data_IF_849815543283
#
_entry.id   IF_849815543283
#
_cell.length_a   1.000
_cell.length_b   1.000
_cell.length_c   1.000
_cell.angle_alpha   90.00
_cell.angle_beta   90.00
_cell.angle_gamma   90.00
#
_symmetry.space_group_name_H-M   'P 1'
#
loop_
_entity.id
_entity.type
_entity.pdbx_description
1 polymer ?
#
# COMPACT_ATOMS: atom_id res chain seq x y z
N UNK A 1 -35.66 5.49 -4.64
CA UNK A 1 -35.04 4.09 -5.03
C UNK A 1 -36.01 3.23 -5.63
N UNK A 2 -35.24 2.13 -5.52
CA UNK A 2 -36.33 1.23 -6.44
C UNK A 2 -37.08 0.08 -5.13
N UNK A 3 -38.23 0.28 -5.41
CA UNK A 3 -39.84 -0.30 -4.36
C UNK A 3 -39.55 -1.44 -3.86
N UNK A 4 -38.19 -2.66 -4.87
CA UNK A 4 -38.60 -3.99 -4.21
C UNK A 4 -37.33 -3.94 -3.73
N UNK A 5 -36.50 -3.19 -3.46
CA UNK A 5 -35.35 -3.02 -2.93
C UNK A 5 -35.76 -2.64 -1.25
N UNK A 6 -36.74 -1.42 -1.03
CA UNK A 6 -36.63 -1.06 0.24
C UNK A 6 -37.88 -2.03 0.79
N UNK A 7 -38.80 -2.69 0.22
CA UNK A 7 -39.50 -3.94 0.72
C UNK A 7 -38.54 -4.70 1.20
N UNK A 8 -37.54 -5.06 0.44
CA UNK A 8 -36.80 -6.21 1.32
C UNK A 8 -36.05 -6.04 2.54
N UNK A 9 -35.56 -4.45 2.51
CA UNK A 9 -34.89 -4.07 3.69
C UNK A 9 -35.52 -4.29 4.57
N UNK A 10 -37.04 -3.16 4.44
CA UNK A 10 -37.89 -3.81 5.62
C UNK A 10 -37.83 -4.94 6.57
N UNK A 11 -38.43 -5.96 5.26
CA UNK A 11 -38.22 -7.16 5.72
C UNK A 11 -37.05 -7.89 6.51
N UNK A 12 -35.43 -7.27 6.09
CA UNK A 12 -34.36 -7.47 6.58
C UNK A 12 -34.47 -7.23 7.97
N UNK A 13 -34.91 -6.31 8.12
CA UNK A 13 -34.65 -5.07 9.19
C UNK A 13 -35.48 -6.19 10.58
N UNK A 14 -36.71 -6.46 10.33
CA UNK A 14 -37.57 -7.19 10.78
C UNK A 14 -37.13 -7.94 11.85
N UNK A 15 -36.46 -9.29 10.59
CA UNK A 15 -35.90 -10.33 11.27
C UNK A 15 -34.74 -10.77 12.03
N UNK A 16 -33.70 -8.96 11.75
CA UNK A 16 -32.41 -8.63 12.72
C UNK A 16 -32.90 -8.13 14.05
N UNK A 17 -34.37 -7.42 13.85
CA UNK A 17 -34.58 -7.19 15.23
C UNK A 17 -34.79 -8.42 16.22
N UNK A 18 -35.21 -9.36 15.47
CA UNK A 18 -35.86 -11.03 16.44
C UNK A 18 -34.69 -10.92 16.91
N UNK A 19 -33.59 -11.18 17.07
CA UNK A 19 -32.17 -11.48 17.12
C UNK A 19 -31.41 -10.30 18.29
N UNK A 20 -32.07 -9.41 18.50
CA UNK A 20 -31.75 -8.12 19.26
C UNK A 20 -30.40 -6.85 18.74
N UNK A 21 -30.75 -6.83 16.68
CA UNK A 21 -29.61 -6.51 16.19
C UNK A 21 -30.28 -5.33 15.24
N UNK A 22 -29.91 -3.71 15.21
CA UNK A 22 -30.37 -2.83 15.15
C UNK A 22 -29.66 -2.49 13.43
N UNK A 23 -30.15 -2.87 12.33
CA UNK A 23 -29.58 -2.63 11.09
C UNK A 23 -29.12 -1.16 10.57
N UNK A 24 -30.06 -0.07 11.14
CA UNK A 24 -30.09 1.22 10.97
C UNK A 24 -28.54 1.33 11.41
N UNK A 25 -28.48 1.49 12.64
CA UNK A 25 -27.41 1.61 13.68
C UNK A 25 -25.99 0.86 13.15
N UNK A 26 -26.43 -0.38 12.73
CA UNK A 26 -25.13 -1.19 12.02
C UNK A 26 -25.01 -0.70 10.75
N UNK A 27 -25.41 0.27 9.89
CA UNK A 27 -25.09 0.73 8.73
C UNK A 27 -24.00 2.08 9.35
N UNK A 28 -25.26 2.35 9.66
CA UNK A 28 -24.29 4.47 10.75
C UNK A 28 -22.85 4.10 10.92
N UNK A 29 -22.94 2.47 11.51
CA UNK A 29 -21.28 2.99 11.93
C UNK A 29 -20.44 2.08 10.85
N UNK A 30 -20.79 1.74 9.70
CA UNK A 30 -20.62 0.46 8.30
C UNK A 30 -19.55 1.92 7.72
N UNK A 31 -20.46 3.14 7.56
CA UNK A 31 -20.03 3.74 6.78
C UNK A 31 -18.88 4.79 7.44
N UNK A 32 -18.61 5.14 8.65
CA UNK A 32 -17.54 5.21 8.74
C UNK A 32 -16.26 4.23 8.97
N UNK A 33 -16.36 3.00 8.67
CA UNK A 33 -15.52 2.38 8.67
C UNK A 33 -14.07 2.71 7.60
N UNK A 34 -13.26 3.03 7.60
CA UNK A 34 -12.46 2.89 6.56
C UNK A 34 -11.88 1.45 6.08
N UNK A 35 -12.11 1.62 4.70
CA UNK A 35 -11.10 0.08 3.78
C UNK A 35 -10.13 0.76 3.09
N UNK A 36 -9.36 0.56 3.08
CA UNK A 36 -7.71 0.74 2.42
C UNK A 36 -7.34 0.03 1.41
N UNK A 37 -7.67 0.33 0.48
CA UNK A 37 -7.57 -0.59 -1.60
C UNK A 37 -6.23 -0.13 -1.48
N UNK A 38 -5.48 -1.49 -2.10
CA UNK A 38 -4.23 -1.69 -2.37
C UNK A 38 -4.43 -0.91 -4.10
N UNK A 39 -3.36 0.17 -4.45
CA UNK A 39 -3.14 0.64 -6.11
C UNK A 39 -2.79 -0.31 -6.62
N UNK A 40 -1.77 -1.72 -6.26
CA UNK A 40 -1.05 -2.29 -7.21
C UNK A 40 -1.98 -3.30 -7.63
N UNK A 41 -3.56 -3.37 -7.45
CA UNK A 41 -3.97 -4.08 -8.46
C UNK A 41 -4.60 -3.84 -9.62
N UNK A 42 -4.51 -2.40 -9.39
CA UNK A 42 -5.04 -1.65 -10.97
C UNK A 42 -3.92 -1.83 -12.50
N UNK A 43 -2.77 -2.60 -12.41
CA UNK A 43 -1.34 -2.36 -12.98
C UNK A 43 -0.72 -3.78 -12.70
N UNK A 44 -1.09 -4.63 -12.10
CA UNK A 44 -0.78 -5.77 -11.67
C UNK A 44 1.04 -5.83 -11.18
N UNK A 45 1.08 -4.72 -10.12
CA UNK A 45 1.93 -4.24 -9.29
C UNK A 45 3.16 -4.17 -10.00
N UNK A 46 2.88 -3.57 -11.30
CA UNK A 46 4.25 -2.93 -12.40
C UNK A 46 4.61 -1.95 -11.24
N UNK A 47 4.34 -0.65 -10.86
CA UNK A 47 4.65 0.62 -10.58
C UNK A 47 4.90 1.47 -11.60
N UNK A 48 5.83 2.59 -11.54
CA UNK A 48 6.00 3.35 -12.58
C UNK A 48 7.38 3.66 -12.58
N UNK A 49 8.29 3.04 -11.88
CA UNK A 49 9.69 2.95 -11.87
C UNK A 49 10.36 2.31 -12.99
N UNK A 50 10.21 1.15 -13.08
CA UNK A 50 10.65 0.16 -14.28
C UNK A 50 9.60 -0.28 -14.47
N UNK A 51 10.18 -1.00 -16.49
CA UNK A 51 9.38 -2.05 -16.69
C UNK A 51 9.91 -3.29 -16.26
N UNK A 52 9.41 -3.54 -15.02
CA UNK A 52 9.78 -4.70 -14.82
C UNK A 52 8.91 -5.46 -13.84
N UNK A 53 7.93 -6.52 -14.00
CA UNK A 53 7.23 -7.65 -13.68
C UNK A 53 7.53 -7.86 -11.94
N UNK A 54 6.64 -8.50 -11.26
CA UNK A 54 6.73 -8.47 -10.18
C UNK A 54 7.98 -9.50 -9.59
N UNK A 55 8.13 -9.52 -8.66
CA UNK A 55 9.19 -10.38 -8.50
C UNK A 55 8.88 -10.57 -6.43
N UNK A 56 10.62 -11.14 -5.86
CA UNK A 56 10.07 -11.73 -4.65
C UNK A 56 9.60 -12.87 -4.02
N UNK A 57 8.64 -13.81 -4.94
CA UNK A 57 7.96 -14.60 -4.15
C UNK A 57 6.51 -14.12 -4.44
N UNK A 58 6.42 -12.92 -5.34
CA UNK A 58 4.79 -12.90 -5.63
C UNK A 58 4.87 -12.98 -7.26
N UNK A 59 3.57 -12.93 -7.18
CA UNK A 59 2.91 -13.19 -9.06
C UNK A 59 1.63 -12.61 -9.07
N UNK A 60 1.36 -11.87 -10.28
CA UNK A 60 0.22 -11.46 -10.60
C UNK A 60 0.22 -12.66 -11.86
N UNK A 61 -1.25 -13.28 -11.90
CA UNK A 61 -1.67 -14.04 -12.73
C UNK A 61 -2.79 -13.38 -13.63
N UNK A 62 -2.67 -14.23 -14.90
CA UNK A 62 -3.65 -13.81 -15.95
C UNK A 62 -2.99 -12.41 -17.31
N UNK A 63 -3.98 -12.49 -18.57
CA UNK A 63 -4.14 -11.54 -19.39
C UNK A 63 -4.72 -10.79 -19.74
N UNK A 64 -5.74 -10.59 -18.42
CA UNK A 64 -6.78 -9.35 -18.96
C UNK A 64 -6.28 -7.98 -19.38
N UNK A 65 -6.57 -7.28 -20.76
CA UNK A 65 -6.35 -6.34 -21.04
C UNK A 65 -6.53 -5.22 -20.29
N UNK A 66 -5.85 -3.80 -20.46
CA UNK A 66 -6.63 -2.83 -19.88
C UNK A 66 -6.00 -2.07 -18.39
N UNK A 67 -4.95 -3.28 -18.07
CA UNK A 67 -4.24 -2.39 -16.93
C UNK A 67 -3.21 -0.87 -16.59
N UNK A 68 -3.57 -0.32 -15.91
CA UNK A 68 -3.18 0.81 -15.67
C UNK A 68 -1.38 0.96 -16.39
N UNK A 69 -0.80 1.80 -16.51
CA UNK A 69 0.83 2.22 -17.43
C UNK A 69 1.22 3.30 -16.65
N UNK A 70 0.12 4.07 -16.48
CA UNK A 70 0.60 5.55 -16.05
C UNK A 70 -0.18 5.67 -14.58
N UNK A 71 0.78 6.71 -13.92
CA UNK A 71 -0.06 7.45 -12.90
C UNK A 71 -1.61 8.18 -13.23
N UNK A 72 -1.64 8.95 -14.08
CA UNK A 72 -3.05 9.36 -14.88
C UNK A 72 -3.84 8.07 -15.21
N UNK A 73 -3.56 6.97 -15.28
CA UNK A 73 -4.47 5.84 -16.22
C UNK A 73 -4.96 5.40 -14.42
N UNK A 74 -3.88 5.04 -13.85
CA UNK A 74 -4.30 4.34 -12.62
C UNK A 74 -5.44 5.33 -11.56
N UNK A 75 -5.17 6.69 -11.58
CA UNK A 75 -6.31 7.66 -11.06
C UNK A 75 -7.50 8.00 -11.39
N UNK A 76 -7.61 7.47 -13.13
CA UNK A 76 -8.85 7.53 -13.52
C UNK A 76 -9.31 5.89 -13.37
N UNK A 77 -8.92 4.86 -13.04
CA UNK A 77 -9.58 3.87 -12.77
C UNK A 77 -9.72 4.01 -11.25
N UNK A 78 -9.35 3.96 -10.60
CA UNK A 78 -9.38 4.80 -9.01
C UNK A 78 -10.67 5.35 -8.90
N UNK A 79 -10.98 6.27 -9.65
CA UNK A 79 -11.66 7.22 -9.79
C UNK A 79 -13.29 6.66 -10.18
N UNK A 80 -13.11 5.69 -11.09
CA UNK A 80 -14.11 4.91 -11.46
C UNK A 80 -14.59 4.03 -10.58
N UNK A 81 -13.35 3.63 -9.71
CA UNK A 81 -13.83 2.73 -8.49
C UNK A 81 -14.82 3.41 -7.54
N UNK A 82 -14.47 4.64 -7.23
CA UNK A 82 -14.76 5.02 -6.26
C UNK A 82 -16.25 5.39 -6.59
N UNK A 83 -16.43 5.34 -8.10
CA UNK A 83 -18.56 5.87 -7.98
C UNK A 83 -19.10 4.76 -7.28
N UNK A 84 -17.87 3.45 -7.51
CA UNK A 84 -18.53 2.24 -7.59
C UNK A 84 -19.14 1.69 -5.89
N UNK A 85 -17.87 2.32 -4.65
CA UNK A 85 -17.79 1.80 -3.27
C UNK A 85 -18.23 3.09 -3.02
N UNK A 86 -19.42 2.49 -2.00
CA UNK A 86 -20.19 2.95 -0.59
C UNK A 86 -19.11 3.20 0.64
N UNK A 87 -19.20 4.22 1.35
CA UNK A 87 -18.82 4.18 2.53
C UNK A 87 -17.54 5.05 2.31
N UNK A 88 -16.27 5.25 3.20
CA UNK A 88 -15.15 5.74 3.01
C UNK A 88 -14.09 5.07 2.85
N UNK A 89 -13.24 5.56 1.85
CA UNK A 89 -12.32 4.67 1.15
C UNK A 89 -10.83 5.56 1.72
N UNK A 90 -9.41 4.81 1.43
CA UNK A 90 -8.31 4.75 1.59
C UNK A 90 -7.65 4.45 0.45
N UNK A 91 -6.65 5.05 0.27
CA UNK A 91 -5.94 4.44 -0.90
C UNK A 91 -4.36 3.97 -0.60
N UNK A 92 -4.04 2.35 -0.59
CA UNK A 92 -2.81 1.82 -0.02
C UNK A 92 -1.70 2.17 -1.00
N UNK A 93 -0.54 3.08 -0.62
CA UNK A 93 0.86 3.00 -1.58
C UNK A 93 1.42 2.13 -1.91
N UNK A 94 2.25 1.80 -2.70
CA UNK A 94 3.69 1.32 -2.87
C UNK A 94 4.73 2.32 -3.05
N UNK A 95 6.09 2.33 -2.75
CA UNK A 95 7.49 3.12 -2.74
C UNK A 95 7.53 3.43 -4.49
N UNK A 96 6.91 2.29 -5.32
CA UNK A 96 7.43 2.32 -6.91
C UNK A 96 6.14 2.68 -7.60
N UNK A 97 5.26 3.65 -6.75
CA UNK A 97 4.23 4.60 -7.56
C UNK A 97 4.40 5.57 -7.41
N UNK A 98 5.58 6.17 -7.26
CA UNK A 98 6.41 7.50 -7.24
C UNK A 98 6.41 7.94 -9.07
N UNK A 99 6.09 9.20 -8.71
CA UNK A 99 5.63 10.25 -9.92
C UNK A 99 7.65 10.86 -10.25
N UNK A 100 8.27 10.87 -11.16
CA UNK A 100 9.15 11.45 -11.18
C UNK A 100 9.24 12.02 -12.84
N UNK A 101 9.76 12.87 -13.73
CA UNK A 101 10.32 13.08 -15.05
C UNK A 101 11.83 12.13 -15.29
N UNK A 102 12.37 11.81 -13.98
CA UNK A 102 13.75 11.20 -14.32
C UNK A 102 13.50 10.26 -12.90
N UNK A 103 15.02 9.46 -13.49
CA UNK A 103 14.91 8.35 -12.64
C UNK A 103 15.32 8.31 -10.94
N UNK A 104 14.40 8.43 -10.06
CA UNK A 104 15.10 8.37 -8.11
C UNK A 104 15.30 6.75 -8.11
N UNK A 105 16.48 6.69 -7.47
CA UNK A 105 16.69 5.38 -6.65
C UNK A 105 15.83 5.67 -5.71
N UNK A 106 15.27 4.70 -5.30
CA UNK A 106 14.19 3.66 -4.37
C UNK A 106 15.23 4.71 -3.03
N UNK A 107 16.19 4.98 -2.35
CA UNK A 107 16.51 5.30 -1.32
C UNK A 107 16.52 7.02 -1.29
N UNK A 108 16.49 7.62 -2.48
CA UNK A 108 16.62 8.56 -2.33
C UNK A 108 15.20 9.78 -2.94
N UNK A 109 14.09 8.72 -2.26
CA UNK A 109 12.34 8.98 -3.08
C UNK A 109 12.23 10.46 -1.80
N UNK A 110 11.35 11.24 -1.98
CA UNK A 110 10.99 12.34 -0.76
C UNK A 110 9.45 12.30 -0.99
N UNK A 111 8.59 13.10 -0.41
CA UNK A 111 7.36 13.56 -0.33
C UNK A 111 7.00 14.28 -1.40
N UNK A 112 7.94 14.64 -2.30
CA UNK A 112 7.55 15.62 -3.58
C UNK A 112 6.96 14.57 -4.63
N UNK A 113 7.71 13.46 -5.08
CA UNK A 113 7.07 12.40 -5.77
C UNK A 113 6.09 11.57 -5.38
N UNK A 114 5.16 11.97 -3.86
CA UNK A 114 3.83 11.28 -4.00
C UNK A 114 3.30 12.71 -4.02
N UNK A 115 3.63 14.34 -4.65
CA UNK A 115 2.75 15.34 -4.04
C UNK A 115 1.36 14.53 -5.34
N UNK A 116 1.31 14.78 -6.40
CA UNK A 116 0.28 14.57 -7.28
C UNK A 116 -0.80 13.21 -6.13
N UNK A 117 -0.53 12.21 -5.64
CA UNK A 117 -1.35 11.34 -5.19
C UNK A 117 -2.03 12.36 -3.39
N UNK A 118 -1.50 12.69 -3.37
CA UNK A 118 -1.45 13.46 -1.96
C UNK A 118 -2.78 14.62 -2.17
N UNK A 119 -2.33 14.99 -3.64
CA UNK A 119 -3.23 16.10 -4.00
C UNK A 119 -4.77 15.60 -4.62
N UNK A 120 -4.34 14.38 -5.35
CA UNK A 120 -5.67 13.89 -5.59
C UNK A 120 -6.16 12.97 -4.59
N UNK A 121 -5.95 12.52 -3.61
CA UNK A 121 -6.39 12.35 -1.87
C UNK A 121 -7.07 13.00 -1.62
N UNK A 122 -6.41 14.28 -1.40
CA UNK A 122 -7.42 15.50 -0.88
C UNK A 122 -8.41 16.16 -1.89
N UNK A 123 -8.47 15.96 -3.26
CA UNK A 123 -9.77 15.94 -3.86
C UNK A 123 -10.58 15.33 -3.79
N UNK A 124 -10.29 13.97 -3.40
CA UNK A 124 -11.30 12.69 -3.73
C UNK A 124 -11.69 12.67 -2.07
N UNK A 125 -11.01 13.42 -0.91
CA UNK A 125 -11.37 13.42 0.43
C UNK A 125 -11.12 12.10 0.89
N UNK A 126 -10.09 10.94 0.56
CA UNK A 126 -9.47 10.27 0.88
C UNK A 126 -8.36 10.07 1.80
N UNK A 127 -8.29 9.34 2.76
CA UNK A 127 -6.76 8.90 3.57
C UNK A 127 -5.69 7.86 2.24
N UNK A 128 -4.52 8.31 2.75
CA UNK A 128 -3.41 7.17 2.16
C UNK A 128 -2.56 6.94 3.28
N UNK A 129 -1.99 5.20 2.85
CA UNK A 129 -1.43 4.05 3.44
C UNK A 129 -0.19 4.31 2.77
N UNK A 130 0.61 3.52 3.37
CA UNK A 130 2.45 3.75 2.22
C UNK A 130 2.83 2.34 3.06
N UNK A 131 3.86 2.09 1.74
CA UNK A 131 4.76 0.58 2.05
C UNK A 131 6.07 1.22 1.51
N UNK A 132 7.08 0.95 1.84
CA UNK A 132 8.44 0.53 1.25
C UNK A 132 8.46 -0.85 0.24
N UNK A 133 9.08 -0.56 -0.87
CA UNK A 133 9.21 -1.63 -1.63
C UNK A 133 10.67 -2.16 -1.88
N UNK A 134 10.37 -3.59 -0.96
CA UNK A 134 11.96 -4.41 -1.13
C UNK A 134 12.34 -5.47 -1.53
N UNK A 135 11.39 -5.60 -3.17
CA UNK A 135 11.53 -6.26 -3.94
C UNK A 135 11.20 -5.59 -5.60
N UNK A 136 11.26 -6.54 -6.79
CA UNK A 136 11.82 -6.31 -8.18
C UNK A 136 12.85 -5.02 -7.87
N UNK A 137 14.03 -5.33 -7.43
CA UNK A 137 15.03 -4.56 -7.73
C UNK A 137 16.13 -5.14 -7.44
N UNK A 138 17.58 -4.36 -8.53
CA UNK A 138 18.60 -5.02 -8.39
C UNK A 138 18.91 -5.76 -6.90
N UNK A 139 19.30 -4.66 -5.93
CA UNK A 139 19.54 -4.87 -4.77
C UNK A 139 18.44 -5.55 -3.23
N UNK A 140 17.80 -6.74 -4.35
CA UNK A 140 16.78 -7.33 -3.89
C UNK A 140 17.13 -9.11 -4.51
N UNK A 141 17.82 -8.56 -5.53
CA UNK A 141 17.97 -10.02 -6.67
C UNK A 141 18.59 -11.59 -5.88
N UNK A 142 19.37 -11.26 -5.05
CA UNK A 142 19.53 -12.20 -3.68
C UNK A 142 18.36 -13.10 -2.83
N UNK A 143 17.35 -12.28 -3.17
CA UNK A 143 16.38 -12.99 -2.41
C UNK A 143 16.25 -12.57 -0.65
N UNK A 144 17.27 -11.26 -0.36
CA UNK A 144 16.99 -10.65 1.01
C UNK A 144 17.47 -9.16 0.75
N UNK A 145 17.04 -8.46 1.64
CA UNK A 145 17.11 -7.20 1.58
C UNK A 145 17.66 -6.62 3.31
N UNK A 146 16.93 -6.47 3.95
CA UNK A 146 16.90 -5.55 5.55
C UNK A 146 17.85 -6.72 6.27
N UNK A 147 17.70 -8.28 5.76
CA UNK A 147 17.90 -9.11 6.30
C UNK A 147 19.82 -9.55 6.15
N UNK A 148 19.92 -9.11 4.31
CA UNK A 148 20.97 -9.41 3.56
C UNK A 148 22.82 -9.08 3.93
N UNK A 149 23.05 -10.04 4.03
CA UNK A 149 24.80 -10.63 4.87
C UNK A 149 25.79 -8.73 4.13
N UNK A 150 25.75 -8.77 3.20
CA UNK A 150 26.31 -7.57 2.61
C UNK A 150 25.30 -6.25 3.21
N UNK A 151 26.66 -5.16 3.93
CA UNK A 151 26.25 -4.02 4.69
C UNK A 151 25.64 -3.16 3.76
N UNK A 152 26.70 -3.01 2.52
CA UNK A 152 26.02 -1.80 1.48
C UNK A 152 24.60 -2.05 1.33
N UNK A 153 24.03 -3.16 0.90
CA UNK A 153 22.84 -3.62 0.40
C UNK A 153 21.64 -3.33 1.47
N UNK A 154 22.60 -3.56 2.73
CA UNK A 154 21.14 -3.79 3.92
C UNK A 154 21.25 -2.05 4.31
N UNK A 155 22.34 -1.44 4.16
CA UNK A 155 22.21 0.05 4.23
C UNK A 155 21.56 0.70 3.06
N UNK A 156 21.48 0.57 2.13
CA UNK A 156 20.60 0.98 1.05
C UNK A 156 19.05 0.83 1.62
N UNK A 157 18.76 -0.16 1.68
CA UNK A 157 17.41 -0.77 2.35
C UNK A 157 16.70 -0.08 3.66
N UNK A 158 17.58 0.25 4.16
CA UNK A 158 17.39 1.10 5.39
C UNK A 158 17.23 2.67 5.20
N UNK A 159 18.06 2.66 4.26
CA UNK A 159 18.09 4.53 3.63
C UNK A 159 16.37 4.25 3.31
N UNK A 160 15.95 3.64 2.30
CA UNK A 160 14.77 4.01 1.54
C UNK A 160 13.76 3.44 2.57
N UNK A 161 14.05 2.66 3.73
CA UNK A 161 13.15 2.47 4.36
C UNK A 161 12.21 3.26 5.43
N UNK A 162 14.07 4.72 5.56
CA UNK A 162 13.92 5.75 6.55
C UNK A 162 12.85 6.98 5.48
N UNK A 163 13.68 6.81 4.35
CA UNK A 163 12.79 7.76 3.73
C UNK A 163 11.67 7.37 3.32
N UNK A 164 10.94 6.19 3.27
CA UNK A 164 9.38 5.88 3.18
C UNK A 164 8.94 6.46 4.16
N UNK A 165 9.09 6.31 5.29
CA UNK A 165 9.04 7.10 6.84
C UNK A 165 8.26 8.45 6.67
N UNK A 166 9.63 9.59 6.10
CA UNK A 166 9.70 10.45 6.07
C UNK A 166 8.20 10.90 5.66
N UNK A 167 7.93 9.93 3.93
CA UNK A 167 6.74 10.26 2.92
C UNK A 167 5.84 9.74 3.58
N UNK A 168 5.14 8.51 3.98
CA UNK A 168 4.50 8.49 5.27
C UNK A 168 3.69 9.36 6.55
N UNK A 169 5.00 10.26 7.11
CA UNK A 169 4.97 11.57 7.95
C UNK A 169 4.07 12.01 7.00
N UNK A 170 4.68 12.63 6.02
CA UNK A 170 3.94 13.97 5.05
C UNK A 170 3.00 13.53 4.96
N UNK A 171 2.52 12.54 4.02
CA UNK A 171 1.38 12.48 3.81
C UNK A 171 -0.25 12.20 4.90
N UNK A 172 0.63 11.65 5.93
CA UNK A 172 -0.62 12.33 7.44
C UNK A 172 -0.48 13.79 7.44
N UNK A 173 0.53 14.69 7.53
CA UNK A 173 0.48 15.86 8.00
C UNK A 173 -0.41 16.09 7.00
N UNK A 174 -0.44 16.67 5.48
CA UNK A 174 -1.36 16.87 4.76
C UNK A 174 -2.29 16.85 3.98
N UNK A 175 -2.92 15.42 4.84
CA UNK A 175 -4.45 14.69 4.55
C UNK A 175 -4.87 14.81 6.13
N UNK A 176 -4.64 15.47 7.21
CA UNK A 176 -4.87 15.41 8.58
C UNK A 176 -4.81 14.27 9.49
N UNK A 177 -4.66 13.05 8.81
CA UNK A 177 -4.64 11.81 8.86
C UNK A 177 -3.63 10.88 9.19
N UNK A 178 -3.81 9.86 10.57
CA UNK A 178 -2.86 8.92 10.46
C UNK A 178 -2.65 8.52 8.98
N UNK A 179 -1.36 8.31 8.39
CA UNK A 179 -0.53 7.44 7.62
C UNK A 179 -0.49 6.15 8.36
N UNK A 180 -1.02 5.08 8.03
CA UNK A 180 -0.23 3.70 8.16
C UNK A 180 0.85 3.21 7.25
N UNK A 181 2.44 3.39 7.31
CA UNK A 181 3.22 2.75 7.02
C UNK A 181 3.14 1.43 6.82
N UNK A 182 3.04 0.05 6.14
CA UNK A 182 3.53 -1.33 6.67
C UNK A 182 4.53 -1.39 5.65
N UNK A 183 5.30 -2.80 6.68
CA UNK A 183 6.82 -3.06 6.20
C UNK A 183 6.99 -4.53 5.90
N UNK A 184 6.78 -4.53 4.98
CA UNK A 184 7.07 -6.30 4.40
C UNK A 184 8.53 -6.08 3.55
N UNK A 185 8.91 -7.56 3.77
CA UNK A 185 9.80 -8.14 2.62
C UNK A 185 9.94 -9.30 2.21
N UNK A 186 10.64 -9.51 0.98
CA UNK A 186 10.89 -10.96 0.60
C UNK A 186 11.92 -11.50 1.17
N UNK A 187 12.18 -11.43 2.70
CA UNK A 187 13.93 -12.10 2.49
C UNK A 187 13.49 -13.44 3.25
N UNK A 188 14.15 -14.21 2.50
CA UNK A 188 14.16 -15.63 3.26
C UNK A 188 15.11 -16.51 1.95
N UNK A 189 14.68 -17.86 2.68
CA UNK A 189 15.34 -18.77 1.52
C UNK A 189 14.21 -19.59 0.93
N UNK A 190 14.59 -20.23 -0.32
CA UNK A 190 13.94 -21.19 -0.73
C UNK A 190 13.90 -22.90 -0.26
N UNK A 191 14.77 -23.02 0.32
CA UNK A 191 15.26 -24.43 0.67
C UNK A 191 15.89 -24.30 2.00
N UNK A 192 16.18 -25.57 2.92
CA UNK A 192 16.24 -25.61 4.62
C UNK A 192 17.62 -24.42 4.42
N UNK A 193 17.33 -23.84 5.32
CA UNK A 193 18.65 -22.66 6.02
C UNK A 193 19.47 -23.49 7.57
N UNK A 194 20.22 -23.42 7.09
CA UNK A 194 21.56 -24.06 8.27
C UNK A 194 21.10 -22.64 9.34
N UNK A 195 21.53 -21.39 9.03
CA UNK A 195 21.70 -20.06 10.12
C UNK A 195 19.55 -19.33 9.83
N UNK A 196 19.29 -19.46 10.76
CA UNK A 196 18.04 -18.84 10.62
C UNK A 196 17.88 -17.65 11.80
N UNK A 197 19.07 -17.78 12.45
CA UNK A 197 19.28 -16.35 13.67
C UNK A 197 19.58 -15.39 12.99
N UNK A 198 21.00 -15.49 12.53
CA UNK A 198 21.99 -14.17 11.99
C UNK A 198 20.85 -13.43 10.78
N UNK A 199 20.01 -14.43 9.91
CA UNK A 199 19.20 -13.27 9.14
C UNK A 199 18.52 -12.31 10.33
N UNK A 200 17.79 -12.96 10.90
CA UNK A 200 16.55 -12.48 11.94
C UNK A 200 17.40 -11.39 12.69
N UNK A 201 18.65 -11.66 13.26
CA UNK A 201 19.62 -10.85 13.98
C UNK A 201 19.57 -9.33 13.14
N UNK A 202 20.18 -9.54 11.88
CA UNK A 202 20.58 -8.46 11.20
C UNK A 202 19.32 -7.42 10.79
N UNK A 203 17.86 -8.37 10.59
CA UNK A 203 16.71 -7.47 10.56
C UNK A 203 16.24 -6.59 11.35
N UNK A 204 16.62 -7.04 12.58
CA UNK A 204 16.38 -6.61 14.02
C UNK A 204 16.93 -5.20 13.85
N UNK A 205 18.06 -5.52 13.77
CA UNK A 205 19.41 -4.04 13.91
C UNK A 205 18.61 -3.21 13.24
N UNK A 206 18.72 -3.58 11.32
CA UNK A 206 18.13 -2.72 10.61
C UNK A 206 16.57 -2.13 10.59
N UNK A 207 15.71 -2.62 11.02
CA UNK A 207 14.46 -2.23 11.66
C UNK A 207 14.31 -1.08 12.92
N UNK A 208 15.74 -1.72 13.87
CA UNK A 208 16.29 -0.43 14.92
C UNK A 208 15.70 0.42 14.29
N UNK A 209 17.19 0.75 13.05
CA UNK A 209 17.34 1.82 12.68
C UNK A 209 16.38 2.43 11.98
N UNK A 210 15.78 1.58 11.35
CA UNK A 210 14.90 2.07 10.47
C UNK A 210 13.84 2.89 11.16
N UNK A 211 13.76 2.87 12.63
CA UNK A 211 12.49 3.24 13.74
C UNK A 211 13.44 4.02 14.48
N UNK A 212 14.51 4.29 14.39
CA UNK A 212 15.07 5.32 15.70
C UNK A 212 14.62 6.79 15.54
N UNK A 213 14.36 7.10 14.40
CA UNK A 213 13.87 8.52 14.46
C UNK A 213 12.31 8.71 14.73
N UNK A 214 11.88 9.79 15.82
CA UNK A 214 10.59 9.23 15.97
C UNK A 214 9.66 10.98 14.59
N UNK A 215 8.58 10.68 14.39
CA UNK A 215 8.05 11.75 13.34
C UNK A 215 6.63 12.05 13.93
#
# INVERSE_FOLDING_TARGET
>A
MNPNVELAYKLAKERYAEIGVDTDAVLNILKDIPVSVHCWQADDVMGFEVDQGASGGILCTGNYPGRARTPDELRADLDQFLTLMPGTIRLNLHAIYRESETFVDRAKITPEHFKNWIDWAKQNKIGLDFNPTYFSHPNAGDGLTLSHPDKGIRDYWIEHGIACREIAAAMGEELGNRCVMNTWIPDGFKDTPVDRFGARKRLVDSLDQIFAKQL
#
